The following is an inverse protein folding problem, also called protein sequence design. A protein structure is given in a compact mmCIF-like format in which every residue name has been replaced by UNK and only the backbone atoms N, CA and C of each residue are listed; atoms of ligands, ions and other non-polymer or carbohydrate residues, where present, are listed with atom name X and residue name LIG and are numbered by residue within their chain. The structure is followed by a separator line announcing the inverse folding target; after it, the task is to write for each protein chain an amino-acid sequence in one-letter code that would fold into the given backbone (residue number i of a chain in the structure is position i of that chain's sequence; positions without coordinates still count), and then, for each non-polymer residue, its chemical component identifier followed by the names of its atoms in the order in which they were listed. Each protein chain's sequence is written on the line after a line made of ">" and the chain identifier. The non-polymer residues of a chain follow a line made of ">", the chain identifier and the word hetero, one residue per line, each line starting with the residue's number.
data_IF_901225798054
#
_entry.id   IF_901225798054
#
_cell.length_a   1.000
_cell.length_b   1.000
_cell.length_c   1.000
_cell.angle_alpha   90.00
_cell.angle_beta   90.00
_cell.angle_gamma   90.00
#
_symmetry.space_group_name_H-M   'P 1'
#
loop_
_entity.id
_entity.type
_entity.pdbx_description
1 polymer ?
#
# COMPACT_ATOMS: atom_id res chain seq x y z
N UNK A 1 7.68 23.74 -11.53
CA UNK A 1 7.64 22.26 -10.86
C UNK A 1 8.92 21.67 -11.82
N UNK A 2 9.71 21.19 -10.94
CA UNK A 2 10.51 19.93 -11.67
C UNK A 2 10.25 19.05 -12.45
N UNK A 3 10.45 18.47 -13.71
CA UNK A 3 9.57 17.42 -14.46
C UNK A 3 9.49 16.31 -13.31
N UNK A 4 8.51 15.47 -13.81
CA UNK A 4 8.77 14.11 -12.82
C UNK A 4 9.35 13.30 -13.84
N UNK A 5 10.15 12.09 -12.84
CA UNK A 5 10.88 11.26 -13.81
C UNK A 5 10.43 10.41 -13.11
N UNK A 6 9.97 9.83 -12.35
CA UNK A 6 9.44 8.48 -11.95
C UNK A 6 7.89 8.47 -10.89
N UNK A 7 7.17 7.85 -11.01
CA UNK A 7 6.19 6.99 -10.49
C UNK A 7 6.23 6.20 -9.28
N UNK A 8 5.91 6.43 -7.89
CA UNK A 8 5.50 5.22 -7.38
C UNK A 8 4.49 5.03 -6.95
N UNK A 9 3.28 3.70 -7.11
CA UNK A 9 2.47 3.26 -6.72
C UNK A 9 2.52 2.79 -5.48
N UNK A 10 1.56 2.65 -4.56
CA UNK A 10 1.06 1.42 -3.60
C UNK A 10 0.31 0.54 -4.26
N UNK A 11 0.13 -0.27 -3.81
CA UNK A 11 -0.54 -2.00 -4.49
C UNK A 11 -1.86 -2.08 -3.73
N UNK A 12 -2.32 -1.86 -2.48
CA UNK A 12 -3.34 -2.06 -1.70
C UNK A 12 -4.36 -0.71 -2.22
N UNK A 13 -5.27 -1.11 -2.10
CA UNK A 13 -6.22 0.32 -2.53
C UNK A 13 -6.12 1.23 -3.98
N UNK A 14 -4.88 0.91 -4.33
CA UNK A 14 -4.14 1.55 -6.23
C UNK A 14 -3.91 0.49 -7.01
N UNK A 15 -3.33 -0.25 -6.79
CA UNK A 15 -2.89 -0.97 -8.14
C UNK A 15 -4.24 -2.36 -8.22
N UNK A 16 -4.44 -2.78 -6.86
CA UNK A 16 -5.24 -3.97 -6.53
C UNK A 16 -6.50 -3.07 -5.45
N UNK A 17 -7.69 -3.79 -5.64
CA UNK A 17 -8.38 -3.48 -4.60
C UNK A 17 -7.91 -3.44 -2.83
N UNK A 18 -8.42 -2.57 -2.40
CA UNK A 18 -8.33 -2.14 -0.79
C UNK A 18 -8.42 -3.25 0.48
N UNK A 19 -7.57 -3.83 1.23
CA UNK A 19 -7.21 -4.26 2.18
C UNK A 19 -8.51 -4.27 3.12
N UNK A 20 -8.67 -2.38 3.09
CA UNK A 20 -9.54 -1.72 4.22
C UNK A 20 -11.11 -2.06 3.84
N UNK A 21 -10.85 -2.22 2.22
CA UNK A 21 -12.50 -2.74 2.09
C UNK A 21 -13.41 -4.35 2.56
N UNK A 22 -12.44 -5.11 2.39
CA UNK A 22 -11.78 -6.43 3.08
C UNK A 22 -12.34 -6.59 4.70
N UNK A 23 -11.91 -5.18 5.65
CA UNK A 23 -12.10 -5.03 6.64
C UNK A 23 -13.27 -4.83 7.00
N UNK A 24 -13.49 -3.74 6.00
CA UNK A 24 -15.04 -3.40 5.98
C UNK A 24 -15.91 -3.85 6.22
N UNK A 25 -15.98 -4.94 4.86
CA UNK A 25 -16.45 -6.10 5.00
C UNK A 25 -17.42 -6.84 5.65
N UNK A 26 -15.85 -7.59 6.81
CA UNK A 26 -15.40 -8.75 8.02
C UNK A 26 -16.05 -7.81 8.93
N UNK A 27 -16.27 -6.72 9.07
CA UNK A 27 -16.73 -5.58 10.31
C UNK A 27 -18.41 -5.61 10.28
N UNK A 28 -19.01 -5.60 8.73
CA UNK A 28 -20.11 -6.33 8.44
C UNK A 28 -20.70 -7.19 9.11
N UNK A 29 -19.84 -8.26 8.14
CA UNK A 29 -20.85 -9.55 8.41
C UNK A 29 -20.92 -10.35 9.81
N UNK A 30 -19.83 -9.74 10.71
CA UNK A 30 -19.56 -10.22 12.37
C UNK A 30 -20.25 -9.34 13.36
N UNK A 31 -21.09 -8.36 12.70
CA UNK A 31 -21.56 -7.29 13.46
C UNK A 31 -20.69 -6.37 13.79
N UNK A 32 -19.79 -5.93 13.88
CA UNK A 32 -18.57 -5.37 14.06
C UNK A 32 -18.87 -3.91 13.74
N UNK A 33 -18.72 -2.53 14.98
CA UNK A 33 -19.77 -1.34 14.46
C UNK A 33 -18.21 -0.68 13.23
N UNK A 34 -18.31 0.08 12.18
CA UNK A 34 -17.49 0.25 11.21
C UNK A 34 -15.84 0.92 11.76
N UNK A 35 -15.33 0.62 11.22
CA UNK A 35 -13.94 1.02 11.37
C UNK A 35 -13.11 0.55 12.86
N UNK A 36 -13.55 -0.18 13.42
CA UNK A 36 -13.27 -0.50 14.81
C UNK A 36 -11.98 -1.29 14.84
N UNK A 37 -12.12 -2.60 13.84
CA UNK A 37 -10.90 -3.16 13.61
C UNK A 37 -9.42 -1.94 12.85
N UNK A 38 -9.54 -0.98 12.37
CA UNK A 38 -8.53 -0.46 12.35
C UNK A 38 -7.67 0.90 12.82
N UNK A 39 -9.37 1.04 13.94
CA UNK A 39 -8.86 1.75 15.22
C UNK A 39 -8.37 1.28 16.16
N UNK A 40 -8.53 -0.30 16.20
CA UNK A 40 -7.38 -1.43 17.31
C UNK A 40 -6.24 -1.10 16.50
N UNK A 41 -6.13 -1.13 15.33
CA UNK A 41 -4.60 -1.37 14.63
C UNK A 41 -3.74 0.25 15.07
N UNK A 42 -4.27 1.02 14.43
CA UNK A 42 -3.96 2.35 14.53
C UNK A 42 -3.36 2.58 15.87
N UNK A 43 -4.53 2.09 17.16
CA UNK A 43 -4.14 2.92 18.69
C UNK A 43 -2.95 1.54 18.85
N UNK A 44 -2.54 -0.15 18.89
CA UNK A 44 -1.69 -0.60 18.56
C UNK A 44 0.00 0.29 18.34
N UNK A 45 -0.47 1.06 17.42
CA UNK A 45 0.78 1.41 16.79
C UNK A 45 2.07 0.71 16.12
N UNK A 46 3.63 1.58 16.09
CA UNK A 46 4.52 0.97 16.13
C UNK A 46 4.44 -0.81 16.48
N UNK A 47 4.22 -0.71 17.82
CA UNK A 47 4.62 -2.36 18.55
C UNK A 47 3.11 -3.18 18.35
N UNK A 48 2.51 -2.71 17.81
CA UNK A 48 1.37 -3.32 17.42
C UNK A 48 1.50 -4.80 16.93
N UNK A 49 0.90 -5.89 16.74
CA UNK A 49 1.19 -7.24 15.80
C UNK A 49 0.82 -6.60 14.07
N UNK A 50 0.18 -5.86 13.66
CA UNK A 50 -0.06 -5.25 12.39
C UNK A 50 1.32 -4.93 11.80
N UNK A 51 1.64 -3.93 12.52
CA UNK A 51 3.12 -3.05 12.14
C UNK A 51 4.11 -4.12 12.30
N UNK A 52 3.96 -5.48 12.88
CA UNK A 52 5.24 -6.08 13.25
C UNK A 52 5.36 -7.08 12.09
N UNK A 53 3.73 -7.37 11.40
CA UNK A 53 3.74 -8.51 10.77
C UNK A 53 3.87 -7.77 9.22
N UNK A 54 3.67 -6.79 9.28
CA UNK A 54 4.25 -5.76 7.84
C UNK A 54 5.61 -4.92 7.70
N UNK A 55 6.47 -5.18 8.76
CA UNK A 55 8.61 -5.62 8.74
C UNK A 55 8.43 -6.48 8.84
N UNK A 56 7.88 -7.84 8.57
CA UNK A 56 8.27 -8.71 8.49
C UNK A 56 8.91 -9.39 9.72
N UNK A 57 8.37 -9.13 10.91
CA UNK A 57 9.00 -9.47 12.23
C UNK A 57 8.12 -11.01 12.74
N UNK A 58 6.57 -11.02 12.51
CA UNK A 58 6.39 -12.03 12.28
C UNK A 58 5.83 -12.64 10.79
N UNK A 59 5.22 -13.95 11.21
CA UNK A 59 4.76 -14.74 10.04
C UNK A 59 3.22 -14.44 10.24
N UNK A 60 2.09 -14.69 9.10
CA UNK A 60 0.95 -14.77 9.50
C UNK A 60 0.31 -15.78 10.70
N UNK A 61 1.14 -17.39 10.68
CA UNK A 61 0.88 -17.70 11.92
C UNK A 61 1.28 -17.49 13.46
N UNK A 62 2.20 -16.85 13.35
CA UNK A 62 2.63 -16.08 14.74
C UNK A 62 1.99 -14.79 14.63
N UNK A 63 1.65 -14.40 13.81
CA UNK A 63 0.42 -12.96 14.13
C UNK A 63 -0.38 -12.97 14.61
N UNK A 64 -1.27 -14.15 14.44
CA UNK A 64 -2.93 -14.37 14.47
C UNK A 64 -2.96 -14.47 15.94
N UNK A 65 -2.95 -14.59 17.24
CA UNK A 65 -2.58 -14.84 18.43
C UNK A 65 -2.28 -13.33 18.44
N UNK A 66 -1.22 -12.93 19.11
CA UNK A 66 -0.80 -11.43 19.30
C UNK A 66 -1.72 -10.32 18.68
N UNK A 67 -2.24 -10.13 17.22
CA UNK A 67 -2.69 -9.31 16.35
C UNK A 67 -4.78 -9.37 17.52
N UNK A 68 -5.03 -10.76 17.63
CA UNK A 68 -6.24 -10.95 18.63
C UNK A 68 -6.18 -10.09 19.82
N UNK A 69 -4.97 -9.98 20.42
CA UNK A 69 -5.20 -9.80 21.98
C UNK A 69 -5.28 -8.42 21.65
N UNK A 70 -4.45 -7.77 20.80
CA UNK A 70 -4.32 -6.53 20.52
C UNK A 70 -5.84 -5.70 19.95
N UNK A 71 -6.52 -6.44 19.38
CA UNK A 71 -7.81 -6.10 19.19
C UNK A 71 -8.58 -6.17 20.58
N UNK A 72 -8.81 -6.96 21.51
CA UNK A 72 -9.08 -7.27 22.82
C UNK A 72 -8.99 -6.21 23.50
N UNK A 73 -7.85 -5.86 23.54
CA UNK A 73 -7.49 -4.34 24.36
C UNK A 73 -8.19 -3.25 24.53
N UNK A 74 -8.53 -3.21 22.90
CA UNK A 74 -9.50 -2.57 22.36
C UNK A 74 -10.75 -2.66 22.15
N UNK A 75 -11.08 -3.30 22.66
CA UNK A 75 -12.65 -3.89 23.11
C UNK A 75 -13.46 -4.43 21.74
N UNK A 76 -12.36 -5.54 20.80
CA UNK A 76 -13.46 -5.82 19.46
C UNK A 76 -12.24 -7.05 19.71
N UNK A 77 -13.41 -8.44 19.54
CA UNK A 77 -13.33 -9.71 19.46
C UNK A 77 -12.71 -9.67 17.89
N UNK A 78 -12.29 -10.57 17.61
CA UNK A 78 -12.14 -10.52 16.27
C UNK A 78 -11.52 -12.44 15.88
N UNK A 79 -11.40 -12.99 14.89
CA UNK A 79 -11.50 -14.13 14.53
C UNK A 79 -9.83 -13.82 13.39
N UNK A 80 -8.41 -13.55 13.49
CA UNK A 80 -7.54 -13.31 12.63
C UNK A 80 -7.38 -14.24 11.86
N UNK A 81 -7.23 -15.08 11.28
CA UNK A 81 -7.24 -16.47 10.86
C UNK A 81 -8.53 -16.11 9.62
N UNK A 82 -9.39 -15.57 10.13
CA UNK A 82 -11.30 -15.59 9.07
C UNK A 82 -10.36 -14.03 8.66
N UNK A 83 -10.09 -12.91 9.12
CA UNK A 83 -9.89 -11.99 8.56
C UNK A 83 -8.57 -11.58 7.60
N UNK A 84 -7.64 -12.32 8.03
CA UNK A 84 -6.76 -12.96 6.67
C UNK A 84 -7.15 -13.50 5.45
N UNK A 85 -8.35 -14.27 5.75
CA UNK A 85 -8.84 -15.01 4.38
C UNK A 85 -10.19 -13.62 3.53
N UNK A 86 -10.60 -13.05 4.22
CA UNK A 86 -10.95 -11.86 3.80
C UNK A 86 -9.99 -11.13 3.01
N UNK A 87 -9.15 -10.34 3.82
CA UNK A 87 -8.23 -9.79 2.44
C UNK A 87 -7.29 -10.78 1.49
N UNK A 88 -7.28 -12.02 1.68
CA UNK A 88 -6.75 -12.46 0.88
C UNK A 88 -7.75 -12.65 -0.22
N UNK A 89 -8.85 -12.97 -0.54
CA UNK A 89 -10.22 -12.86 -1.34
C UNK A 89 -10.27 -11.56 -2.19
N UNK A 90 -9.65 -10.53 -1.80
CA UNK A 90 -10.23 -9.22 -1.99
C UNK A 90 -8.65 -8.63 -2.38
N UNK A 91 -7.70 -8.98 -3.03
CA UNK A 91 -6.31 -9.22 -3.86
C UNK A 91 -6.24 -8.63 -5.47
N UNK A 92 -7.58 -8.82 -5.70
CA UNK A 92 -7.70 -8.16 -7.40
C UNK A 92 -7.22 -6.91 -7.59
N UNK A 93 -6.41 -6.84 -8.94
CA UNK A 93 -5.57 -5.80 -9.70
C UNK A 93 -6.66 -4.97 -10.46
N UNK A 94 -6.49 -3.94 -10.75
CA UNK A 94 -7.16 -3.07 -11.30
C UNK A 94 -6.42 -3.02 -12.63
N UNK A 95 -7.37 -2.90 -14.12
CA UNK A 95 -6.35 -3.40 -15.10
C UNK A 95 -6.22 -2.20 -15.52
N UNK A 96 -6.99 -0.50 -15.80
CA UNK A 96 -6.87 0.54 -15.49
C UNK A 96 -5.43 0.83 -15.12
N UNK A 97 -4.94 0.35 -13.48
CA UNK A 97 -3.94 1.09 -12.99
C UNK A 97 -2.61 0.31 -14.12
N UNK A 98 -3.13 -1.00 -14.18
CA UNK A 98 -2.09 -1.69 -14.79
C UNK A 98 -1.72 -1.29 -16.28
N UNK A 99 -2.69 -0.55 -17.34
CA UNK A 99 -2.50 -0.07 -18.63
C UNK A 99 -1.56 0.97 -18.25
N UNK A 100 -2.24 2.25 -16.80
CA UNK A 100 -1.85 3.36 -17.08
C UNK A 100 0.24 3.14 -16.84
N UNK A 101 0.48 2.10 -15.77
CA UNK A 101 1.56 1.83 -15.15
C UNK A 101 2.40 1.57 -16.84
N UNK A 102 1.86 0.90 -17.52
CA UNK A 102 2.69 0.26 -18.61
C UNK A 102 3.09 1.39 -19.81
N UNK A 103 1.85 2.64 -19.77
CA UNK A 103 1.85 3.47 -21.01
C UNK A 103 2.72 4.64 -20.32
N UNK A 104 2.92 4.60 -18.82
CA UNK A 104 4.25 5.29 -18.29
C UNK A 104 5.33 4.97 -18.45
N UNK A 105 5.94 3.55 -18.45
CA UNK A 105 7.33 3.36 -18.61
C UNK A 105 6.90 3.30 -20.33
N UNK A 106 6.44 3.03 -21.14
CA UNK A 106 6.57 3.51 -22.64
C UNK A 106 6.73 4.93 -23.41
N UNK A 107 6.65 6.05 -22.28
CA UNK A 107 6.65 7.06 -21.97
C UNK A 107 8.76 7.35 -21.89
N UNK A 108 9.15 6.06 -21.06
CA UNK A 108 10.49 6.10 -20.62
C UNK A 108 10.76 7.10 -19.06
N UNK A 109 9.37 7.48 -18.52
CA UNK A 109 9.33 7.30 -16.92
C UNK A 109 9.87 5.75 -16.43
N UNK A 110 10.57 5.67 -15.15
CA UNK A 110 10.84 5.04 -13.91
C UNK A 110 9.29 4.73 -13.59
N UNK A 111 8.92 3.50 -13.12
CA UNK A 111 8.21 2.94 -11.98
C UNK A 111 8.14 2.24 -11.03
N UNK A 112 7.87 2.15 -10.06
CA UNK A 112 7.84 1.86 -8.76
C UNK A 112 6.61 1.63 -7.75
N UNK A 113 6.88 -0.07 -7.41
CA UNK A 113 5.98 -0.21 -6.34
C UNK A 113 6.36 -0.62 -4.90
N UNK A 114 5.44 0.84 -4.24
CA UNK A 114 5.54 0.58 -2.67
C UNK A 114 4.94 -0.10 -1.77
N UNK A 115 4.91 -0.63 -0.88
CA UNK A 115 3.74 -1.66 -0.57
C UNK A 115 4.13 -2.41 0.92
N UNK A 116 3.03 -1.60 1.90
CA UNK A 116 2.98 -2.20 2.71
C UNK A 116 2.32 -3.91 2.70
N UNK A 117 3.16 -4.87 2.94
CA UNK A 117 2.37 -6.33 2.94
C UNK A 117 3.22 -7.44 3.49
N UNK A 118 2.86 -8.41 3.92
CA UNK A 118 3.55 -9.68 4.62
C UNK A 118 3.66 -10.68 3.76
N UNK A 119 4.61 -11.63 4.22
CA UNK A 119 4.73 -13.16 3.22
C UNK A 119 4.03 -14.04 4.02
N UNK A 120 3.01 -15.14 2.96
CA UNK A 120 2.29 -15.88 3.36
C UNK A 120 2.51 -16.98 2.91
N UNK A 121 2.86 -18.43 3.66
CA UNK A 121 3.77 -19.28 3.22
C UNK A 121 4.43 -19.05 1.98
N UNK A 122 5.50 -18.49 2.10
CA UNK A 122 6.49 -18.13 0.95
C UNK A 122 6.14 -18.04 -0.21
N UNK A 123 4.81 -17.50 -0.74
CA UNK A 123 4.11 -16.79 -1.77
C UNK A 123 4.02 -15.28 -0.96
N UNK A 124 3.98 -14.48 -2.49
CA UNK A 124 3.86 -12.55 -1.82
C UNK A 124 2.38 -12.41 -2.62
N UNK A 125 1.41 -11.76 -2.06
CA UNK A 125 0.23 -11.61 -2.58
C UNK A 125 0.52 -10.69 -4.20
N UNK A 126 1.86 -10.30 -3.86
CA UNK A 126 2.21 -8.97 -5.09
C UNK A 126 3.15 -9.63 -6.42
N UNK A 127 3.38 -11.43 -6.17
CA UNK A 127 4.00 -12.05 -7.27
C UNK A 127 4.26 -11.58 -8.72
N UNK A 128 2.44 -11.90 -8.98
CA UNK A 128 1.75 -11.43 -10.02
C UNK A 128 2.21 -10.03 -11.00
N UNK A 129 2.44 -9.12 -9.81
CA UNK A 129 2.98 -7.35 -10.41
C UNK A 129 3.91 -7.40 -10.80
N UNK A 130 5.35 -7.68 -10.32
CA UNK A 130 6.38 -7.58 -10.17
C UNK A 130 7.04 -7.08 -11.00
N UNK A 131 6.28 -7.89 -12.74
CA UNK A 131 6.73 -7.61 -14.11
C UNK A 131 6.20 -6.02 -14.57
N UNK A 132 5.31 -5.64 -13.77
CA UNK A 132 4.95 -4.60 -14.29
C UNK A 132 5.81 -3.00 -13.60
N UNK A 133 6.73 -3.56 -12.77
CA UNK A 133 7.67 -2.34 -11.94
C UNK A 133 8.81 -2.54 -12.71
N UNK A 134 10.04 -1.93 -12.52
CA UNK A 134 11.15 -1.80 -12.43
C UNK A 134 11.58 -1.57 -11.20
N UNK A 135 11.13 -1.04 -10.20
CA UNK A 135 11.97 -1.13 -9.11
C UNK A 135 10.37 -1.85 -8.18
N UNK A 136 10.40 -2.65 -6.99
CA UNK A 136 10.00 -3.31 -6.39
C UNK A 136 9.86 -3.42 -4.50
N UNK A 137 9.95 -2.19 -3.64
CA UNK A 137 9.65 -1.92 -2.51
C UNK A 137 8.51 -2.94 -1.69
N UNK A 138 8.96 -3.75 -0.68
CA UNK A 138 8.08 -4.74 0.20
C UNK A 138 8.81 -4.47 1.14
N UNK A 139 7.98 -3.94 2.49
CA UNK A 139 7.43 -3.58 3.92
C UNK A 139 8.29 -4.41 4.77
N UNK A 140 7.70 -6.02 3.98
CA UNK A 140 7.83 -7.04 4.94
C UNK A 140 9.29 -7.63 4.70
N UNK A 141 9.87 -7.42 3.38
CA UNK A 141 11.40 -7.82 3.09
C UNK A 141 12.52 -7.32 3.55
N UNK A 142 11.92 -5.37 3.29
CA UNK A 142 13.09 -4.71 3.79
C UNK A 142 13.01 -4.13 5.34
N UNK A 143 12.23 -4.44 5.97
CA UNK A 143 12.25 -4.47 7.05
C UNK A 143 11.48 -2.86 7.93
N UNK A 144 11.06 -2.26 7.28
CA UNK A 144 10.64 -0.87 6.92
C UNK A 144 9.16 -0.57 6.39
N UNK A 145 8.51 0.20 6.85
CA UNK A 145 7.00 0.37 6.38
C UNK A 145 6.60 2.00 6.57
N UNK A 146 5.36 2.20 5.49
CA UNK A 146 5.40 3.09 5.43
C UNK A 146 4.24 3.47 6.60
N UNK A 147 4.38 4.35 7.18
CA UNK A 147 5.16 6.12 7.10
C UNK A 147 6.06 6.32 7.05
N UNK A 148 7.12 5.28 7.79
CA UNK A 148 8.63 5.61 8.11
C UNK A 148 9.26 6.38 6.99
N UNK A 149 9.76 7.68 6.80
CA UNK A 149 10.65 8.41 5.93
C UNK A 149 11.91 7.42 5.47
N UNK A 150 12.50 6.35 5.81
CA UNK A 150 13.60 5.38 5.45
C UNK A 150 12.88 4.98 4.16
N UNK A 151 11.79 4.22 4.00
CA UNK A 151 11.10 3.78 2.95
C UNK A 151 11.37 4.22 1.74
N UNK A 152 10.65 5.53 1.71
CA UNK A 152 10.73 6.34 0.72
C UNK A 152 11.89 6.86 0.23
N UNK A 153 12.97 7.02 1.48
CA UNK A 153 14.05 7.42 0.77
C UNK A 153 14.87 6.29 0.34
N UNK A 154 14.70 4.96 0.56
CA UNK A 154 14.90 3.58 -0.16
C UNK A 154 14.53 3.30 -1.48
N UNK A 155 12.93 3.46 -1.73
CA UNK A 155 12.47 3.58 -3.25
C UNK A 155 13.22 4.78 -4.44
N UNK A 156 13.29 6.02 -3.37
CA UNK A 156 13.76 6.89 -4.22
C UNK A 156 15.37 6.56 -4.94
N UNK A 157 15.97 6.06 -3.82
CA UNK A 157 17.49 5.53 -4.48
C UNK A 157 17.52 4.78 -5.25
N UNK A 158 16.45 3.11 -5.30
CA UNK A 158 16.62 2.47 -6.00
C UNK A 158 16.22 2.73 -7.62
N UNK A 159 15.87 3.62 -7.35
CA UNK A 159 14.74 4.74 -8.81
C UNK A 159 16.19 5.31 -9.04
N UNK A 160 17.05 5.56 -8.26
CA UNK A 160 18.07 6.34 -8.86
C UNK A 160 17.76 8.10 -9.12
N UNK A 161 16.36 8.55 -8.56
CA UNK A 161 15.51 9.50 -8.73
C UNK A 161 15.30 10.25 -7.46
N UNK A 162 15.82 11.68 -7.55
CA UNK A 162 15.87 12.43 -5.98
C UNK A 162 14.17 12.41 -6.29
N UNK A 163 13.69 12.46 -4.55
CA UNK A 163 12.02 12.69 -4.47
C UNK A 163 11.40 13.66 -4.70
N UNK A 164 12.18 14.95 -5.38
CA UNK A 164 11.64 16.11 -5.91
C UNK A 164 11.22 16.14 -7.16
N UNK A 165 11.25 14.92 -7.87
CA UNK A 165 10.91 14.47 -9.14
C UNK A 165 10.37 13.06 -8.96
N UNK A 166 10.31 12.91 -7.83
CA UNK A 166 8.94 11.48 -7.87
C UNK A 166 7.31 11.90 -7.31
N UNK A 167 6.41 11.29 -8.74
CA UNK A 167 5.01 11.50 -7.65
C UNK A 167 4.47 10.34 -7.45
N UNK A 168 3.81 10.08 -6.31
CA UNK A 168 3.59 8.89 -5.60
C UNK A 168 2.13 8.98 -5.46
N UNK A 169 1.61 7.67 -5.55
CA UNK A 169 0.27 7.36 -5.15
C UNK A 169 -0.13 6.42 -4.00
N UNK A 170 -1.04 6.58 -3.07
CA UNK A 170 -1.22 5.93 -2.22
C UNK A 170 -3.20 6.62 -1.76
N UNK A 171 -3.78 5.89 -1.02
CA UNK A 171 -4.97 5.63 -0.59
C UNK A 171 -4.96 6.18 0.95
N UNK A 172 -3.95 6.50 1.70
CA UNK A 172 -3.59 6.33 2.91
C UNK A 172 -3.00 7.92 3.28
N UNK A 173 -3.24 8.71 3.65
CA UNK A 173 -3.64 10.08 3.63
C UNK A 173 -1.84 10.49 4.60
N UNK A 174 -1.87 9.63 5.58
CA UNK A 174 -0.62 9.59 6.52
C UNK A 174 0.68 9.41 6.05
N UNK A 175 0.82 8.52 4.69
CA UNK A 175 1.34 7.70 3.78
C UNK A 175 2.10 9.20 3.07
N UNK A 176 0.93 9.47 1.97
CA UNK A 176 0.96 11.08 1.42
C UNK A 176 1.85 12.11 2.40
N UNK A 177 1.44 12.17 3.35
CA UNK A 177 1.75 13.17 4.15
C UNK A 177 3.45 12.90 4.27
N UNK A 178 3.95 11.90 5.01
CA UNK A 178 5.51 11.67 5.10
C UNK A 178 6.18 12.15 3.27
N UNK A 179 5.92 10.89 2.56
CA UNK A 179 6.12 11.30 1.29
C UNK A 179 6.41 12.83 0.82
N UNK A 180 5.43 13.88 1.08
CA UNK A 180 5.33 15.19 0.48
C UNK A 180 6.68 15.82 1.63
N UNK A 181 6.61 15.49 2.68
CA UNK A 181 7.57 16.36 3.38
C UNK A 181 8.73 15.86 3.07
N UNK A 182 9.56 14.93 2.37
CA UNK A 182 10.55 14.34 1.94
C UNK A 182 10.62 15.30 0.75
N UNK A 183 9.52 16.06 -0.01
CA UNK A 183 9.41 16.56 -1.40
C UNK A 183 9.05 16.14 -2.35
N UNK A 184 7.93 14.71 -2.34
CA UNK A 184 8.07 14.42 -3.63
C UNK A 184 5.86 14.58 -3.88
N UNK A 185 5.90 14.68 -5.42
CA UNK A 185 4.23 14.78 -5.32
C UNK A 185 3.21 14.09 -4.96
N UNK A 186 2.48 13.77 -4.36
CA UNK A 186 1.63 13.43 -4.03
C UNK A 186 -0.10 13.52 -4.41
N UNK A 187 -0.65 11.81 -4.94
CA UNK A 187 -1.88 12.22 -5.38
C UNK A 187 -2.87 11.30 -4.60
N UNK A 188 -3.59 11.31 -3.97
CA UNK A 188 -4.89 10.62 -2.97
C UNK A 188 -5.27 9.80 -3.83
N UNK A 189 -5.45 8.19 -3.72
CA UNK A 189 -6.56 7.59 -4.63
C UNK A 189 -7.53 7.03 -3.65
N UNK A 190 -8.58 7.94 -4.10
CA UNK A 190 -10.29 7.38 -3.69
C UNK A 190 -10.56 7.05 -4.81
N UNK A 191 -10.64 7.27 -5.79
CA UNK A 191 -11.03 7.04 -7.00
C UNK A 191 -10.11 6.97 -8.24
N UNK A 192 -9.54 5.52 -8.83
CA UNK A 192 -8.55 5.27 -10.04
C UNK A 192 -8.70 6.20 -10.99
N UNK A 193 -10.04 6.39 -11.41
CA UNK A 193 -9.79 7.22 -12.46
C UNK A 193 -9.75 8.59 -12.33
N UNK A 194 -10.13 9.31 -10.89
CA UNK A 194 -9.78 10.63 -10.79
C UNK A 194 -7.94 11.06 -10.33
N UNK A 195 -7.78 10.02 -9.91
CA UNK A 195 -6.27 9.57 -9.57
C UNK A 195 -5.43 9.99 -10.82
N UNK A 196 -5.90 8.60 -11.89
CA UNK A 196 -5.45 8.34 -13.79
C UNK A 196 -5.52 10.32 -14.02
N UNK A 197 -6.24 10.90 -13.60
CA UNK A 197 -6.17 12.08 -14.47
C UNK A 197 -5.73 13.26 -13.63
N UNK A 198 -5.54 12.96 -12.40
CA UNK A 198 -4.64 13.95 -11.85
C UNK A 198 -3.26 13.61 -12.28
N UNK A 199 -2.79 11.95 -12.39
CA UNK A 199 -1.77 11.76 -12.91
C UNK A 199 -1.10 12.29 -14.21
N UNK A 200 -2.37 12.39 -15.06
CA UNK A 200 -2.05 12.85 -16.58
C UNK A 200 -1.90 14.08 -17.02
N UNK A 201 -2.44 15.07 -15.33
CA UNK A 201 -2.25 16.27 -15.48
C UNK A 201 -0.53 16.82 -14.96
N UNK A 202 -0.54 15.95 -13.87
CA UNK A 202 1.12 16.02 -13.80
C UNK A 202 2.19 15.94 -14.60
N UNK A 203 1.61 14.60 -15.61
CA UNK A 203 2.65 14.59 -16.27
C UNK A 203 2.71 15.07 -17.40
N UNK A 204 1.88 15.90 -18.00
CA UNK A 204 1.80 16.05 -19.43
C UNK A 204 1.54 15.40 -20.62
N UNK A 205 0.27 14.46 -20.00
CA UNK A 205 0.20 13.27 -21.10
C UNK A 205 -0.78 12.34 -20.45
N UNK A 206 -1.90 11.42 -21.45
CA UNK A 206 -2.92 11.06 -20.89
C UNK A 206 -2.50 9.48 -20.85
N UNK A 207 -3.36 9.30 -19.84
CA UNK A 207 -2.99 7.96 -19.20
C UNK A 207 -4.43 6.88 -19.15
N UNK A 208 -5.49 7.31 -19.80
CA UNK A 208 -6.87 7.11 -19.53
C UNK A 208 -6.97 7.22 -21.51
N UNK A 209 -7.94 6.41 -21.64
CA UNK A 209 -8.70 5.90 -23.13
C UNK A 209 -9.82 6.60 -22.69
#
# INVERSE_FOLDING_TARGET
>A
MRAIEAVVFDIGGVVQESPLDAIARYERDHGLPPNTINRAVVAAGEAGAWARLERGELTVESFLAPFEADCRVHGVEVNGARLMAYIADAGRSRPRMLAAIQRIRERGLRVAALTNNWVAEGRRPTDGLRAHFDVFVESAVVGLRKPDPRIYELVCRELGVAPSRVAFLDDIGRNLKAARELGMATIKVEDPDQALRELSALLGFDLID
#
